data_IF_272465303786
#
_entry.id   IF_272465303786
#
_cell.length_a   1.000
_cell.length_b   1.000
_cell.length_c   1.000
_cell.angle_alpha   90.00
_cell.angle_beta   90.00
_cell.angle_gamma   90.00
#
_symmetry.space_group_name_H-M   'P 1'
#
loop_
_entity.id
_entity.type
_entity.pdbx_description
1 polymer ?
#
# COMPACT_ATOMS: atom_id res chain seq x y z
N UNK A 1 -26.33 -51.45 -41.11
CA UNK A 1 -25.35 -50.65 -40.78
C UNK A 1 -25.09 -49.15 -40.48
N UNK A 2 -26.23 -48.31 -41.36
CA UNK A 2 -26.22 -46.95 -41.63
C UNK A 2 -27.50 -46.91 -40.63
N UNK A 3 -28.32 -48.13 -39.43
CA UNK A 3 -28.66 -46.37 -38.40
C UNK A 3 -28.08 -47.21 -36.58
N UNK A 4 -26.61 -47.89 -36.94
CA UNK A 4 -25.79 -47.92 -35.96
C UNK A 4 -25.27 -46.35 -35.94
N UNK A 5 -24.74 -46.02 -37.06
CA UNK A 5 -23.88 -44.59 -37.27
C UNK A 5 -25.00 -43.52 -36.73
N UNK A 6 -26.14 -43.42 -36.93
CA UNK A 6 -27.32 -42.28 -36.76
C UNK A 6 -27.07 -42.41 -35.47
N UNK A 7 -27.16 -43.51 -34.21
CA UNK A 7 -27.08 -43.75 -33.06
C UNK A 7 -26.14 -43.20 -32.27
N UNK A 8 -24.78 -42.98 -32.94
CA UNK A 8 -23.44 -42.69 -32.29
C UNK A 8 -22.95 -41.32 -32.77
N UNK A 9 -23.99 -40.78 -33.81
CA UNK A 9 -23.94 -39.18 -33.69
C UNK A 9 -24.72 -38.37 -32.59
N UNK A 10 -25.56 -39.31 -32.53
CA UNK A 10 -26.49 -38.47 -31.00
C UNK A 10 -26.03 -38.78 -29.63
N UNK A 11 -25.10 -39.17 -30.01
CA UNK A 11 -24.02 -39.01 -28.79
C UNK A 11 -23.47 -37.95 -28.19
N UNK A 12 -22.63 -37.65 -29.79
CA UNK A 12 -22.10 -36.86 -29.88
C UNK A 12 -22.10 -35.42 -29.14
N UNK A 13 -23.49 -35.09 -29.22
CA UNK A 13 -24.34 -33.93 -28.74
C UNK A 13 -24.41 -33.39 -27.43
N UNK A 14 -24.23 -34.18 -26.56
CA UNK A 14 -24.52 -34.21 -24.97
C UNK A 14 -23.52 -33.26 -25.00
N UNK A 15 -22.62 -32.54 -25.85
CA UNK A 15 -21.44 -31.78 -25.34
C UNK A 15 -22.33 -30.39 -24.59
N UNK A 16 -22.23 -29.81 -23.80
CA UNK A 16 -22.33 -28.38 -23.03
C UNK A 16 -23.58 -28.27 -22.01
N UNK A 17 -23.80 -29.37 -21.17
CA UNK A 17 -24.27 -28.16 -20.50
C UNK A 17 -23.01 -27.93 -19.43
N UNK A 18 -23.28 -26.50 -19.87
CA UNK A 18 -22.42 -25.56 -18.74
C UNK A 18 -23.06 -25.80 -17.25
N UNK A 19 -22.33 -26.46 -16.16
CA UNK A 19 -22.56 -26.06 -14.87
C UNK A 19 -22.57 -25.13 -14.63
N UNK A 20 -23.49 -24.36 -14.54
CA UNK A 20 -23.59 -22.79 -13.71
C UNK A 20 -22.65 -22.86 -12.85
N UNK A 21 -21.39 -22.16 -12.70
CA UNK A 21 -19.93 -21.74 -12.23
C UNK A 21 -21.56 -20.13 -11.65
N UNK A 22 -22.43 -20.76 -10.38
CA UNK A 22 -22.77 -20.02 -9.76
C UNK A 22 -21.52 -19.32 -9.21
N UNK A 23 -21.10 -17.83 -9.72
CA UNK A 23 -19.85 -17.33 -8.64
C UNK A 23 -19.97 -17.69 -7.53
N UNK A 24 -18.79 -18.51 -7.12
CA UNK A 24 -18.59 -19.34 -5.99
C UNK A 24 -18.78 -18.40 -4.86
N UNK A 25 -19.79 -18.62 -4.49
CA UNK A 25 -20.31 -17.51 -2.79
C UNK A 25 -18.99 -18.48 -2.21
N UNK A 26 -17.91 -17.72 -1.83
CA UNK A 26 -16.90 -18.42 -1.37
C UNK A 26 -17.35 -18.29 0.38
N UNK A 27 -17.69 -19.08 0.97
CA UNK A 27 -18.19 -19.29 2.55
C UNK A 27 -16.98 -18.54 3.19
N UNK A 28 -17.60 -17.56 3.97
CA UNK A 28 -17.04 -16.27 4.52
C UNK A 28 -16.49 -16.83 6.00
N UNK A 29 -16.88 -18.14 6.15
CA UNK A 29 -16.61 -19.11 7.43
C UNK A 29 -15.26 -19.76 7.05
N UNK A 30 -14.62 -19.52 5.92
CA UNK A 30 -13.22 -20.68 5.39
C UNK A 30 -11.99 -19.91 5.81
N UNK A 31 -10.79 -20.40 6.24
CA UNK A 31 -9.61 -19.87 6.54
C UNK A 31 -8.90 -20.07 5.71
N UNK A 32 -8.43 -19.40 5.23
CA UNK A 32 -7.46 -19.14 3.95
C UNK A 32 -5.67 -18.61 4.38
N UNK A 33 -4.74 -18.77 3.83
CA UNK A 33 -3.89 -18.38 3.87
C UNK A 33 -3.96 -16.69 3.05
N UNK A 34 -3.30 -15.99 3.84
CA UNK A 34 -3.56 -14.13 3.43
C UNK A 34 -3.33 -13.05 4.20
N UNK A 35 -3.47 -11.78 3.89
CA UNK A 35 -2.96 -10.79 4.79
C UNK A 35 -3.86 -10.40 6.14
N UNK A 36 -2.72 -10.19 6.69
CA UNK A 36 -4.00 -9.82 8.03
C UNK A 36 -3.18 -8.69 8.26
N UNK A 37 -4.21 -7.61 9.05
CA UNK A 37 -4.01 -6.21 9.32
C UNK A 37 -3.14 -6.28 10.55
N UNK A 38 -1.71 -5.24 10.82
CA UNK A 38 -1.24 -5.01 11.57
C UNK A 38 -1.85 -3.22 11.92
N UNK A 39 -2.48 -3.26 13.20
CA UNK A 39 -2.72 -2.61 13.73
C UNK A 39 -2.21 -1.54 14.80
N UNK A 40 -2.24 0.14 14.94
CA UNK A 40 -1.41 1.07 15.51
C UNK A 40 -2.17 1.42 16.19
N UNK A 41 -2.23 2.11 17.64
CA UNK A 41 -2.70 3.60 17.82
C UNK A 41 -2.87 4.46 17.06
N UNK A 42 -3.68 5.67 16.13
CA UNK A 42 -3.66 6.90 16.19
C UNK A 42 -2.30 7.79 15.58
N UNK A 43 -1.94 7.86 17.18
CA UNK A 43 -1.47 8.91 17.69
C UNK A 43 0.51 8.19 17.35
N UNK A 44 0.46 6.57 17.32
CA UNK A 44 1.72 5.62 17.04
C UNK A 44 1.88 5.49 15.43
N UNK A 45 0.64 5.53 14.71
CA UNK A 45 0.66 5.44 13.41
C UNK A 45 1.26 7.04 12.73
N UNK A 46 1.08 8.25 13.27
CA UNK A 46 1.57 9.29 13.11
C UNK A 46 3.11 9.55 13.16
N UNK A 47 3.49 8.73 14.11
CA UNK A 47 4.62 9.17 14.18
C UNK A 47 5.90 9.16 12.93
N UNK A 48 6.58 10.24 13.16
CA UNK A 48 7.85 10.16 12.06
C UNK A 48 9.14 10.06 12.58
N UNK A 49 9.88 8.72 11.53
CA UNK A 49 10.89 8.27 11.69
C UNK A 49 12.13 8.61 10.68
N UNK A 50 13.49 8.67 10.78
CA UNK A 50 14.42 8.70 9.58
C UNK A 50 14.63 6.55 10.31
N UNK A 51 14.98 5.90 8.74
CA UNK A 51 15.58 4.78 9.10
C UNK A 51 16.96 4.77 7.88
N UNK A 52 18.01 4.48 8.49
CA UNK A 52 19.36 4.83 8.12
C UNK A 52 19.69 3.27 7.10
N UNK A 53 18.79 3.04 6.21
CA UNK A 53 18.56 1.93 5.05
C UNK A 53 17.67 2.22 4.40
N UNK A 54 18.30 1.50 3.16
CA UNK A 54 17.10 1.42 2.04
C UNK A 54 16.31 0.84 2.01
N UNK A 55 14.71 0.98 1.53
CA UNK A 55 13.86 0.04 1.57
C UNK A 55 13.18 -0.13 0.33
N UNK A 56 12.85 -1.25 -0.65
CA UNK A 56 12.42 -0.85 -1.73
C UNK A 56 11.10 0.06 -2.02
N UNK A 57 11.19 0.19 -3.59
CA UNK A 57 9.88 1.00 -3.64
C UNK A 57 9.18 0.53 -4.53
N UNK A 58 8.03 0.34 -4.09
CA UNK A 58 6.63 -0.63 -3.98
C UNK A 58 5.54 0.37 -5.20
N UNK A 59 5.34 2.12 -4.16
CA UNK A 59 4.18 2.38 -4.84
C UNK A 59 4.82 3.63 -4.92
N UNK A 60 5.94 4.06 -6.27
CA UNK A 60 6.07 5.34 -5.95
C UNK A 60 4.61 6.42 -6.10
N UNK A 61 5.70 7.38 -5.28
CA UNK A 61 4.87 8.41 -6.25
C UNK A 61 5.37 9.60 -6.79
N UNK A 62 5.40 11.10 -6.53
CA UNK A 62 6.18 12.66 -7.04
C UNK A 62 7.38 12.59 -6.43
N UNK A 63 8.33 12.61 -7.10
CA UNK A 63 10.05 13.05 -6.94
C UNK A 63 10.24 14.73 -6.63
N UNK A 64 11.22 15.19 -5.80
CA UNK A 64 11.35 16.12 -5.45
C UNK A 64 13.36 15.99 -5.54
N UNK A 65 13.94 17.19 -6.62
CA UNK A 65 15.03 16.99 -6.63
C UNK A 65 15.44 18.14 -5.86
N UNK A 66 16.71 18.11 -4.80
CA UNK A 66 17.24 19.40 -3.56
C UNK A 66 18.67 19.25 -3.22
N UNK A 67 19.74 20.27 -3.77
CA UNK A 67 20.90 20.01 -3.48
C UNK A 67 21.36 18.62 -4.45
N UNK A 68 21.90 18.00 -3.45
CA UNK A 68 22.40 16.17 -3.81
C UNK A 68 21.46 15.32 -3.47
N UNK A 69 20.48 15.47 -3.09
CA UNK A 69 19.64 14.34 -3.04
C UNK A 69 18.18 14.24 -3.71
N UNK A 70 17.70 13.18 -4.01
CA UNK A 70 16.27 13.08 -4.41
C UNK A 70 15.16 12.79 -3.07
N UNK A 71 14.23 13.28 -2.98
CA UNK A 71 13.21 12.57 -2.17
C UNK A 71 11.73 12.15 -3.22
N UNK A 72 12.01 10.97 -2.72
CA UNK A 72 11.14 10.04 -3.83
C UNK A 72 9.76 9.88 -2.81
N UNK A 73 8.28 10.02 -2.69
CA UNK A 73 7.37 9.34 -2.26
C UNK A 73 7.28 7.93 -2.54
N UNK A 74 6.79 7.48 -1.28
CA UNK A 74 6.44 5.94 -0.99
C UNK A 74 5.10 6.06 -0.80
N UNK A 75 3.84 6.12 -1.73
CA UNK A 75 2.61 6.23 -0.78
C UNK A 75 1.91 5.52 -0.18
N UNK A 76 1.60 5.89 0.97
CA UNK A 76 1.04 5.15 1.85
C UNK A 76 2.13 5.17 3.56
N UNK A 77 3.45 5.44 2.75
CA UNK A 77 4.36 4.79 3.80
C UNK A 77 5.47 6.08 4.49
N UNK A 78 5.79 6.83 3.36
CA UNK A 78 6.97 7.44 3.21
C UNK A 78 7.51 7.56 2.42
N UNK A 79 9.01 8.56 2.73
CA UNK A 79 10.10 9.04 1.86
C UNK A 79 11.38 8.16 1.56
N UNK A 80 11.64 8.08 0.36
CA UNK A 80 12.46 7.60 -0.02
C UNK A 80 13.99 8.67 -0.11
N UNK A 81 14.92 8.55 0.16
CA UNK A 81 16.41 9.26 0.51
C UNK A 81 17.44 9.15 -0.82
N UNK A 82 17.67 9.58 -1.67
CA UNK A 82 18.46 8.57 -2.48
C UNK A 82 19.83 9.91 -2.73
N UNK A 83 20.91 9.44 -2.31
CA UNK A 83 22.60 10.40 -3.29
C UNK A 83 22.03 10.50 -4.38
N UNK A 84 22.37 11.60 -4.65
CA UNK A 84 22.95 11.79 -6.27
C UNK A 84 24.03 13.09 -6.79
N UNK A 85 24.64 12.87 -5.50
CA UNK A 85 26.16 13.37 -5.63
C UNK A 85 26.67 12.86 -6.90
N UNK A 86 26.61 11.24 -7.14
CA UNK A 86 27.10 11.30 -8.67
C UNK A 86 25.78 10.92 -9.27
N UNK A 87 25.52 11.76 -10.63
CA UNK A 87 24.40 11.01 -10.98
C UNK A 87 24.08 9.92 -11.87
N UNK A 88 25.42 9.40 -12.29
CA UNK A 88 25.60 7.84 -12.99
C UNK A 88 25.82 7.11 -11.86
N UNK A 89 25.40 7.32 -10.70
CA UNK A 89 25.70 6.22 -9.57
C UNK A 89 24.61 6.58 -8.43
N UNK A 90 23.39 6.75 -8.41
CA UNK A 90 22.36 7.50 -7.28
C UNK A 90 21.99 6.50 -6.50
N UNK A 91 22.22 6.83 -5.38
CA UNK A 91 22.35 5.65 -4.00
C UNK A 91 20.84 5.98 -3.03
N UNK A 92 20.33 4.82 -3.08
CA UNK A 92 19.22 4.95 -1.78
C UNK A 92 20.41 4.70 -0.47
N UNK A 93 19.99 6.02 0.26
CA UNK A 93 20.85 6.11 1.60
C UNK A 93 19.92 5.95 3.01
N UNK A 94 18.66 5.99 2.41
CA UNK A 94 17.69 5.84 4.08
C UNK A 94 16.35 6.68 3.50
N UNK A 95 15.24 6.16 4.69
CA UNK A 95 13.65 6.51 4.49
C UNK A 95 13.42 7.08 5.47
N UNK A 96 12.53 8.09 4.79
CA UNK A 96 11.55 8.90 6.24
C UNK A 96 10.26 8.35 6.42
N UNK A 97 9.96 7.46 7.48
CA UNK A 97 8.82 7.06 7.80
C UNK A 97 7.81 8.41 7.77
N UNK A 98 6.52 8.53 6.90
CA UNK A 98 5.75 9.48 7.16
C UNK A 98 4.47 8.07 6.61
N UNK A 99 3.94 7.54 7.54
CA UNK A 99 2.86 7.19 7.02
C UNK A 99 1.29 7.62 6.49
N UNK A 100 0.63 7.30 5.76
CA UNK A 100 -0.16 7.78 5.20
C UNK A 100 0.11 9.12 4.34
N UNK A 101 1.19 9.07 4.12
CA UNK A 101 1.57 10.34 2.88
C UNK A 101 1.45 9.94 1.65
N UNK A 102 0.55 10.63 0.82
CA UNK A 102 0.50 10.89 -0.50
C UNK A 102 0.93 11.47 -1.59
N UNK A 103 1.46 12.44 -0.84
CA UNK A 103 1.93 13.74 -2.04
C UNK A 103 3.20 14.68 -1.09
N UNK A 104 4.01 15.04 -1.28
CA UNK A 104 5.21 15.59 -1.08
C UNK A 104 5.67 17.01 -1.56
N UNK A 105 6.22 17.97 -1.34
CA UNK A 105 6.61 19.27 -1.58
C UNK A 105 7.85 19.75 -0.83
N UNK A 106 8.55 20.40 -1.48
CA UNK A 106 9.84 20.82 -0.65
C UNK A 106 10.20 22.33 -1.17
N UNK A 107 9.90 23.21 -0.55
CA UNK A 107 10.84 24.49 -0.08
C UNK A 107 11.89 24.79 1.05
N UNK A 108 13.16 25.41 0.21
CA UNK A 108 14.26 25.62 1.26
C UNK A 108 14.62 23.87 2.03
N UNK A 109 14.86 24.05 3.04
CA UNK A 109 15.30 22.68 3.56
C UNK A 109 14.06 21.97 4.46
N UNK A 110 13.10 22.51 4.02
CA UNK A 110 11.16 21.88 4.71
C UNK A 110 10.93 21.21 3.66
N UNK A 111 10.46 19.77 4.24
CA UNK A 111 9.91 19.16 3.11
C UNK A 111 8.37 18.97 3.98
N UNK A 112 7.21 19.36 3.12
CA UNK A 112 5.90 19.02 3.64
C UNK A 112 5.20 18.20 2.67
N UNK A 113 4.30 17.41 3.75
CA UNK A 113 3.52 16.02 3.13
C UNK A 113 2.27 15.95 4.43
N UNK A 114 1.50 15.33 3.57
CA UNK A 114 0.60 15.33 4.53
C UNK A 114 0.91 13.45 5.62
N UNK A 115 0.08 13.70 6.64
CA UNK A 115 0.06 12.70 7.56
C UNK A 115 -0.98 11.95 7.93
N UNK A 116 -1.82 11.04 6.96
CA UNK A 116 -3.31 11.22 7.13
C UNK A 116 -3.80 12.45 7.04
N UNK A 117 -4.51 12.96 7.50
CA UNK A 117 -5.27 14.24 7.96
C UNK A 117 -4.20 15.70 8.17
N UNK A 118 -3.19 15.05 8.90
CA UNK A 118 -2.26 16.64 9.21
C UNK A 118 -1.58 16.64 8.33
N UNK A 119 -1.29 18.21 8.33
CA UNK A 119 -0.43 18.91 7.35
C UNK A 119 1.09 18.89 8.51
N UNK A 120 2.15 17.86 7.97
CA UNK A 120 3.38 18.26 8.79
C UNK A 120 4.81 18.64 8.01
N UNK A 121 5.38 19.41 8.45
CA UNK A 121 6.79 20.60 7.65
C UNK A 121 7.62 19.55 8.55
N UNK A 122 8.86 18.99 7.57
CA UNK A 122 10.05 17.85 8.11
C UNK A 122 11.03 18.87 7.60
N UNK A 123 11.95 19.32 8.70
CA UNK A 123 13.58 19.67 8.52
C UNK A 123 13.95 18.52 7.69
N UNK A 124 14.82 18.87 6.92
CA UNK A 124 15.25 18.26 5.74
C UNK A 124 17.26 18.57 5.41
N UNK A 125 17.57 19.27 6.20
CA UNK A 125 18.48 20.07 6.18
C UNK A 125 19.98 19.01 6.07
N UNK A 126 19.65 18.28 7.20
CA UNK A 126 20.63 17.15 7.28
C UNK A 126 20.10 16.17 6.27
N UNK A 127 20.97 14.83 5.43
CA UNK A 127 19.67 14.01 4.94
C UNK A 127 19.79 12.55 5.64
N UNK A 128 20.48 12.65 7.10
CA UNK A 128 20.85 11.44 7.70
C UNK A 128 20.02 11.16 8.92
N UNK A 129 19.15 12.68 9.20
CA UNK A 129 18.32 12.38 9.95
C UNK A 129 17.29 13.82 9.28
N UNK A 130 16.24 13.77 10.21
CA UNK A 130 15.10 14.35 10.21
C UNK A 130 14.62 14.68 11.55
N UNK A 131 13.96 16.24 11.31
CA UNK A 131 12.97 16.83 12.81
C UNK A 131 11.54 17.25 12.22
N UNK A 132 10.12 17.31 12.81
CA UNK A 132 9.16 17.26 12.81
C UNK A 132 9.46 19.01 13.29
N UNK A 133 9.33 20.03 12.31
CA UNK A 133 9.13 21.24 13.20
C UNK A 133 7.70 22.03 13.02
N UNK A 134 7.08 21.55 12.19
CA UNK A 134 5.18 22.01 12.61
C UNK A 134 4.75 20.95 12.19
N UNK A 135 3.35 20.69 12.87
CA UNK A 135 2.52 19.91 12.48
C UNK A 135 0.90 20.66 12.50
N UNK A 136 -0.01 20.99 11.71
CA UNK A 136 -1.12 21.38 11.65
C UNK A 136 -2.53 20.23 11.49
N UNK A 137 -3.06 19.69 12.53
CA UNK A 137 -3.58 18.59 12.73
C UNK A 137 -4.99 18.77 12.34
N UNK A 138 -5.64 17.70 11.50
CA UNK A 138 -6.29 18.19 11.04
C UNK A 138 -6.69 19.02 9.49
N UNK A 139 -5.51 19.32 9.12
CA UNK A 139 -5.36 20.07 7.89
C UNK A 139 -6.07 19.47 6.76
N UNK A 140 -6.42 18.31 6.58
CA UNK A 140 -7.09 17.83 5.57
C UNK A 140 -7.71 16.91 6.28
N UNK A 141 -9.37 17.47 6.11
CA UNK A 141 -10.61 17.13 7.13
C UNK A 141 -11.16 15.71 6.35
N UNK A 142 -10.57 15.69 5.12
CA UNK A 142 -11.28 14.53 3.85
C UNK A 142 -10.07 13.33 4.19
N UNK A 143 -8.92 13.33 4.93
CA UNK A 143 -8.10 12.10 5.43
C UNK A 143 -8.55 12.06 6.32
N UNK A 144 -9.66 12.15 7.53
CA UNK A 144 -9.89 11.90 8.55
C UNK A 144 -10.73 10.32 8.46
N UNK A 145 -12.06 10.91 7.54
CA UNK A 145 -12.64 9.89 6.77
C UNK A 145 -12.25 8.45 6.53
N UNK A 146 -11.22 8.53 5.59
CA UNK A 146 -10.16 8.09 4.12
C UNK A 146 -8.49 7.95 4.55
N UNK A 147 -8.48 7.33 5.62
CA UNK A 147 -7.08 6.86 6.12
C UNK A 147 -6.63 6.06 5.36
N UNK A 148 -6.18 6.05 4.17
CA UNK A 148 -6.17 5.66 2.64
C UNK A 148 -5.52 4.01 3.49
N UNK A 149 -6.61 3.18 2.87
CA UNK A 149 -6.06 2.00 3.14
C UNK A 149 -5.09 1.16 2.19
N UNK A 150 -4.23 1.50 2.52
CA UNK A 150 -2.58 0.60 2.49
C UNK A 150 -3.70 -0.67 2.29
N UNK A 151 -4.27 -1.51 1.44
CA UNK A 151 -4.39 -2.30 0.80
C UNK A 151 -2.91 -3.53 0.52
N UNK A 152 -3.04 -4.58 1.11
CA UNK A 152 -2.12 -5.61 0.71
C UNK A 152 -1.26 -5.27 -0.81
N UNK A 153 -0.43 -5.37 -0.45
CA UNK A 153 0.23 -5.18 -1.67
C UNK A 153 0.25 -6.29 -2.69
N UNK A 154 0.52 -7.32 -1.89
CA UNK A 154 0.00 -8.74 -3.04
C UNK A 154 -1.44 -8.95 -3.35
N UNK A 155 -2.25 -9.18 -4.72
CA UNK A 155 -3.51 -9.73 -4.50
C UNK A 155 -3.34 -11.14 -4.24
N UNK A 156 -5.29 -11.21 -3.54
CA UNK A 156 -5.44 -12.58 -2.85
C UNK A 156 -6.12 -11.73 -1.42
N UNK A 157 -6.41 -12.48 -0.49
CA UNK A 157 -7.32 -12.66 0.72
C UNK A 157 -6.79 -11.29 1.39
N UNK A 158 -7.47 -10.80 1.85
CA UNK A 158 -7.31 -10.20 2.98
C UNK A 158 -8.51 -10.09 4.61
N UNK A 159 -8.23 -10.04 5.55
CA UNK A 159 -9.07 -10.13 6.13
C UNK A 159 -9.41 -8.42 6.56
N UNK A 160 -10.99 -7.91 6.39
CA UNK A 160 -11.34 -6.50 6.15
C UNK A 160 -10.92 -5.46 7.37
N UNK A 161 -10.06 -4.55 7.52
CA UNK A 161 -9.65 -3.75 8.21
C UNK A 161 -10.92 -2.92 9.02
N UNK A 162 -10.88 -3.15 10.20
CA UNK A 162 -11.17 -2.41 11.56
C UNK A 162 -11.71 -0.95 11.40
N UNK A 163 -13.19 -0.17 11.45
CA UNK A 163 -12.98 1.08 11.23
C UNK A 163 -12.01 2.32 12.08
N UNK A 164 -12.72 1.49 13.38
CA UNK A 164 -11.54 2.34 14.59
C UNK A 164 -10.32 2.03 14.50
N UNK A 165 -9.76 1.52 13.74
CA UNK A 165 -7.95 1.33 13.64
C UNK A 165 -7.48 1.89 12.50
N UNK A 166 -6.29 1.58 12.77
CA UNK A 166 -5.24 2.22 11.72
C UNK A 166 -3.86 0.98 11.38
N UNK A 167 -4.46 1.08 9.66
CA UNK A 167 -3.24 -0.82 9.41
C UNK A 167 -2.31 0.15 8.91
N UNK A 168 -1.04 -0.18 9.68
CA UNK A 168 0.41 0.23 9.33
C UNK A 168 1.07 -0.82 8.72
N UNK A 169 0.86 -1.91 8.45
CA UNK A 169 1.44 -3.03 7.39
C UNK A 169 0.56 -4.38 7.77
N UNK A 170 0.64 -5.26 6.89
CA UNK A 170 0.01 -6.54 6.63
C UNK A 170 1.70 -7.26 6.41
N UNK A 171 1.07 -8.84 7.77
CA UNK A 171 1.49 -9.92 7.61
C UNK A 171 0.60 -10.97 7.02
N UNK A 172 1.62 -12.12 6.88
CA UNK A 172 1.03 -13.42 6.38
C UNK A 172 0.52 -14.07 7.94
N UNK A 173 -0.93 -14.61 7.24
CA UNK A 173 -1.37 -15.11 8.76
C UNK A 173 -2.92 -16.16 8.29
N UNK A 174 -2.93 -16.73 8.63
CA UNK A 174 -4.40 -17.75 8.83
C UNK A 174 -5.93 -16.70 8.90
N UNK A 175 -6.58 -16.63 7.78
CA UNK A 175 -7.61 -15.46 8.37
C UNK A 175 -8.68 -16.03 7.20
N UNK A 176 -10.02 -15.17 7.54
CA UNK A 176 -11.16 -15.51 7.03
C UNK A 176 -11.52 -14.85 5.83
N UNK A 177 -11.94 -15.36 4.66
CA UNK A 177 -12.01 -14.95 3.57
C UNK A 177 -13.61 -13.64 3.18
N UNK A 178 -13.05 -12.32 4.09
CA UNK A 178 -13.44 -11.33 4.30
C UNK A 178 -13.64 -10.71 3.17
N UNK A 179 -12.18 -10.42 2.90
CA UNK A 179 -12.10 -9.50 1.75
C UNK A 179 -11.13 -10.06 0.78
N UNK A 180 -10.89 -9.32 0.07
CA UNK A 180 -9.87 -9.95 -1.32
C UNK A 180 -9.75 -8.69 -2.55
N UNK A 181 -8.25 -8.90 -3.17
CA UNK A 181 -7.67 -7.89 -3.58
C UNK A 181 -7.23 -8.88 -5.04
N UNK A 182 -8.03 -8.23 -6.15
CA UNK A 182 -7.96 -8.62 -7.65
C UNK A 182 -6.17 -8.94 -8.25
#
# INVERSE_FOLDING_TARGET
>A
MRLLLLLLILFSITSCWTRNSRPRFIDPHVHVWGNKPVYAARTEAKTISYLDSALPVIVPGNIYAKGNFIYQLEIGKGIHVIDKTNPAQAERIGFITVNGSSQISIKDNYLYTNNYDDLVVIDISNSNSVSVVKRVAGAFPEGASNYFYIEPIESGYYECPRYDSVVVAWVKDSIWTSCSKN
#
